data_IF_168493274510
#
_entry.id   IF_168493274510
#
_cell.length_a   1.000
_cell.length_b   1.000
_cell.length_c   1.000
_cell.angle_alpha   90.00
_cell.angle_beta   90.00
_cell.angle_gamma   90.00
#
_symmetry.space_group_name_H-M   'P 1'
#
loop_
_entity.id
_entity.type
_entity.pdbx_description
1 polymer ?
#
# COMPACT_ATOMS: atom_id res chain seq x y z
N UNK A 1 17.58 13.82 9.67
CA UNK A 1 16.55 13.04 9.97
C UNK A 1 15.78 14.49 10.93
N UNK A 2 14.46 14.25 10.75
CA UNK A 2 13.40 15.42 11.79
C UNK A 2 12.98 14.35 12.74
N UNK A 3 12.90 15.21 13.80
CA UNK A 3 12.14 14.39 15.08
C UNK A 3 10.75 14.31 15.25
N UNK A 4 10.11 13.76 15.66
CA UNK A 4 8.78 13.68 15.96
C UNK A 4 8.26 13.43 17.41
N UNK A 5 7.85 13.83 18.47
CA UNK A 5 7.50 13.47 19.72
C UNK A 5 5.89 13.40 19.70
N UNK A 6 5.49 12.04 20.00
CA UNK A 6 4.53 12.04 20.43
C UNK A 6 4.30 11.07 21.73
N UNK A 7 3.09 11.44 22.15
CA UNK A 7 2.66 11.09 24.15
C UNK A 7 1.48 10.21 23.41
N UNK A 8 1.59 8.58 24.14
CA UNK A 8 0.91 7.55 24.30
C UNK A 8 0.12 7.51 25.44
N UNK A 9 -0.56 7.58 25.56
CA UNK A 9 -1.66 6.75 27.13
C UNK A 9 -1.25 5.46 27.03
N UNK A 10 -0.89 4.87 28.23
CA UNK A 10 -0.28 3.70 29.10
C UNK A 10 -0.47 2.11 27.90
N UNK A 11 -1.88 2.22 27.64
CA UNK A 11 -2.41 1.07 26.68
C UNK A 11 -1.83 1.27 25.51
N UNK A 12 -2.14 2.30 24.69
CA UNK A 12 -1.39 2.11 23.44
C UNK A 12 -0.22 2.43 23.29
N UNK A 13 1.09 2.63 24.59
CA UNK A 13 2.40 2.29 24.95
C UNK A 13 2.50 0.84 25.38
N UNK A 14 1.65 -0.12 25.97
CA UNK A 14 2.38 -1.55 26.18
C UNK A 14 1.85 -2.06 24.75
N UNK A 15 0.89 -1.45 24.03
CA UNK A 15 1.12 -2.38 22.64
C UNK A 15 1.90 -1.93 21.79
N UNK A 16 2.59 -0.98 21.46
CA UNK A 16 3.37 -0.92 20.89
C UNK A 16 4.84 -2.01 21.51
N UNK A 17 5.16 -1.24 22.72
CA UNK A 17 6.13 -2.33 23.68
C UNK A 17 5.64 -3.87 23.04
N UNK A 18 4.58 -4.48 22.90
CA UNK A 18 4.20 -5.94 22.48
C UNK A 18 4.74 -5.92 21.19
N UNK A 19 4.49 -5.30 20.40
CA UNK A 19 4.79 -5.19 18.42
C UNK A 19 6.55 -5.16 18.57
N UNK A 20 7.05 -4.82 19.49
CA UNK A 20 8.50 -4.42 19.36
C UNK A 20 9.23 -5.82 19.47
N UNK A 21 8.88 -6.59 20.70
CA UNK A 21 9.14 -7.63 21.38
C UNK A 21 8.64 -8.54 20.12
N UNK A 22 7.41 -8.62 19.63
CA UNK A 22 6.78 -10.20 18.98
C UNK A 22 7.11 -9.97 17.76
N UNK A 23 7.72 -8.82 16.75
CA UNK A 23 7.40 -8.75 15.52
C UNK A 23 8.78 -8.19 15.30
N UNK A 24 9.88 -8.17 15.94
CA UNK A 24 11.39 -8.22 15.40
C UNK A 24 11.80 -6.38 15.30
N UNK A 25 10.80 -6.04 15.41
CA UNK A 25 11.11 -3.99 15.38
C UNK A 25 12.25 -3.73 16.30
N UNK A 26 13.18 -3.15 16.48
CA UNK A 26 13.96 -2.23 17.41
C UNK A 26 13.89 -1.53 18.05
N UNK A 27 12.81 -0.61 17.64
CA UNK A 27 11.98 0.61 18.91
C UNK A 27 10.73 0.86 18.14
N UNK A 28 9.83 1.31 19.01
CA UNK A 28 8.77 1.82 18.87
C UNK A 28 8.59 2.52 17.89
N UNK A 29 9.48 3.70 17.64
CA UNK A 29 9.62 4.59 16.70
C UNK A 29 9.79 4.03 15.48
N UNK A 30 10.12 2.63 14.99
CA UNK A 30 10.81 1.81 13.91
C UNK A 30 9.08 1.29 13.51
N UNK A 31 8.11 0.76 14.48
CA UNK A 31 7.22 -0.28 14.71
C UNK A 31 6.02 1.44 13.85
N UNK A 32 6.31 2.98 14.74
CA UNK A 32 5.36 3.16 14.32
C UNK A 32 5.64 4.08 12.84
N UNK A 33 6.69 4.15 12.44
CA UNK A 33 7.52 4.12 11.27
C UNK A 33 6.63 3.50 9.79
N UNK A 34 6.89 2.16 10.21
CA UNK A 34 6.35 1.17 9.70
C UNK A 34 4.17 1.15 9.13
N UNK A 35 4.01 1.45 10.63
CA UNK A 35 2.85 2.18 10.43
C UNK A 35 2.16 3.19 9.74
N UNK A 36 3.13 4.06 9.51
CA UNK A 36 2.93 4.99 8.36
C UNK A 36 2.74 4.68 7.18
N UNK A 37 3.88 3.86 7.04
CA UNK A 37 4.35 3.72 5.58
C UNK A 37 2.91 2.84 5.29
N UNK A 38 2.91 1.81 6.07
CA UNK A 38 1.10 1.20 5.59
C UNK A 38 0.07 1.75 5.23
N UNK A 39 -0.11 2.97 5.80
CA UNK A 39 -1.35 3.98 6.01
C UNK A 39 -1.40 4.39 4.57
N UNK A 40 -0.28 5.06 3.99
CA UNK A 40 0.44 5.67 3.12
C UNK A 40 0.01 4.82 2.12
N UNK A 41 0.06 3.45 1.86
CA UNK A 41 0.25 2.56 0.77
C UNK A 41 -1.59 2.27 1.49
N UNK A 42 -1.98 2.47 1.87
CA UNK A 42 -3.03 2.26 2.07
C UNK A 42 -4.37 3.62 1.17
N UNK A 43 -3.69 4.37 1.47
CA UNK A 43 -4.66 5.91 1.10
C UNK A 43 -3.96 5.79 -0.04
N UNK A 44 -2.75 5.47 -0.83
CA UNK A 44 -2.30 5.22 -2.45
C UNK A 44 -3.34 4.69 -3.21
N UNK A 45 -3.62 3.02 -2.25
CA UNK A 45 -4.61 2.12 -3.20
C UNK A 45 -5.97 3.07 -3.02
N UNK A 46 -6.23 3.15 -2.36
CA UNK A 46 -8.28 4.05 -2.21
C UNK A 46 -8.23 4.43 -2.94
N UNK A 47 -6.89 5.55 -3.33
CA UNK A 47 -6.96 6.72 -4.49
C UNK A 47 -6.92 6.18 -5.67
N UNK A 48 -6.23 4.98 -6.03
CA UNK A 48 -6.13 4.07 -7.44
C UNK A 48 -7.35 3.58 -7.99
N UNK A 49 -8.41 3.28 -6.59
CA UNK A 49 -9.78 2.39 -6.73
C UNK A 49 -10.19 3.60 -6.95
N UNK A 50 -10.61 4.93 -6.45
CA UNK A 50 -11.75 5.75 -6.96
C UNK A 50 -11.27 6.35 -8.50
N UNK A 51 -10.25 6.53 -8.53
CA UNK A 51 -9.79 6.60 -9.59
C UNK A 51 -10.24 5.97 -10.87
N UNK A 52 -10.61 4.61 -10.58
CA UNK A 52 -10.70 3.28 -11.87
C UNK A 52 -12.29 3.53 -11.63
N UNK A 53 -12.84 3.30 -10.23
CA UNK A 53 -14.54 3.74 -9.95
C UNK A 53 -15.04 4.85 -10.36
N UNK A 54 -14.04 6.14 -11.18
CA UNK A 54 -14.36 7.65 -11.96
C UNK A 54 -14.13 7.29 -13.47
N UNK A 55 -13.62 6.28 -13.73
CA UNK A 55 -13.26 6.17 -15.03
C UNK A 55 -14.44 5.92 -16.08
N UNK A 56 -14.37 6.33 -17.42
CA UNK A 56 -15.80 5.74 -18.17
C UNK A 56 -15.54 3.98 -17.82
N UNK A 57 -16.97 3.96 -17.99
CA UNK A 57 -17.37 2.35 -18.21
C UNK A 57 -16.61 1.99 -20.01
N UNK A 58 -16.41 0.63 -19.78
CA UNK A 58 -15.81 0.42 -21.07
C UNK A 58 -16.86 -0.99 -21.09
N UNK A 59 -16.65 -1.59 -22.38
CA UNK A 59 -17.25 -2.77 -22.85
C UNK A 59 -16.71 -4.15 -22.39
N UNK A 60 -17.10 -5.24 -21.57
CA UNK A 60 -16.62 -6.14 -21.40
C UNK A 60 -15.98 -6.87 -21.49
N UNK A 61 -14.89 -7.09 -20.63
CA UNK A 61 -13.34 -8.28 -20.66
C UNK A 61 -13.75 -9.12 -20.93
N UNK A 62 -13.49 -9.70 -21.83
CA UNK A 62 -13.37 -11.54 -22.54
C UNK A 62 -12.30 -11.80 -22.78
N UNK A 63 -12.00 -13.05 -23.59
CA UNK A 63 -10.73 -13.72 -23.60
C UNK A 63 -10.43 -13.26 -24.45
N UNK A 64 -10.59 -12.27 -25.48
CA UNK A 64 -10.40 -12.05 -26.94
C UNK A 64 -9.50 -10.89 -26.59
N UNK A 65 -10.43 -10.03 -25.49
CA UNK A 65 -9.26 -8.70 -25.22
C UNK A 65 -7.87 -8.62 -24.37
N UNK A 66 -7.78 -9.85 -23.57
CA UNK A 66 -6.41 -10.25 -23.19
C UNK A 66 -5.59 -10.71 -24.15
N UNK A 67 -5.92 -11.74 -25.08
CA UNK A 67 -5.44 -12.03 -26.30
C UNK A 67 -4.95 -10.81 -27.35
N UNK A 68 -5.82 -10.26 -27.23
CA UNK A 68 -5.34 -8.99 -28.06
C UNK A 68 -3.91 -7.77 -27.20
N UNK A 69 -4.08 -7.86 -25.91
CA UNK A 69 -3.53 -7.29 -25.05
C UNK A 69 -2.17 -7.83 -25.17
N UNK A 70 -1.80 -9.18 -25.01
CA UNK A 70 -0.85 -10.12 -24.78
C UNK A 70 0.02 -9.90 -25.91
N UNK A 71 -1.15 -9.86 -26.82
CA UNK A 71 -0.08 -9.71 -28.46
C UNK A 71 0.86 -8.49 -28.83
N UNK A 72 -0.35 -7.25 -28.14
CA UNK A 72 0.63 -6.10 -28.28
C UNK A 72 1.59 -5.66 -26.94
N UNK A 73 1.36 -6.40 -26.12
CA UNK A 73 3.09 -5.98 -25.23
C UNK A 73 3.65 -6.81 -25.65
N UNK A 74 3.39 -8.30 -26.42
CA UNK A 74 5.21 -8.89 -26.47
C UNK A 74 5.65 -8.17 -27.83
N UNK A 75 4.91 -7.11 -28.63
CA UNK A 75 5.26 -6.64 -30.00
C UNK A 75 5.98 -5.34 -29.20
N UNK A 76 5.82 -5.10 -28.43
CA UNK A 76 6.61 -3.39 -27.60
C UNK A 76 7.42 -3.86 -26.97
N UNK A 77 7.61 -5.38 -26.12
CA UNK A 77 8.80 -5.98 -25.32
C UNK A 77 10.02 -6.16 -26.77
N UNK A 78 9.63 -6.78 -28.14
CA UNK A 78 10.79 -6.48 -29.08
C UNK A 78 10.88 -5.29 -29.29
N UNK A 79 11.10 -4.35 -29.11
CA UNK A 79 11.75 -2.74 -29.69
C UNK A 79 12.53 -2.24 -28.68
#
# INVERSE_FOLDING_TARGET
MSTMNISLPDNLKQFVDQQVAGRGYGTGSEYVRELIRHDKDRQHLRTLLLEGASSETTEPVDAAYFDNLRTRASRQSSR
#
